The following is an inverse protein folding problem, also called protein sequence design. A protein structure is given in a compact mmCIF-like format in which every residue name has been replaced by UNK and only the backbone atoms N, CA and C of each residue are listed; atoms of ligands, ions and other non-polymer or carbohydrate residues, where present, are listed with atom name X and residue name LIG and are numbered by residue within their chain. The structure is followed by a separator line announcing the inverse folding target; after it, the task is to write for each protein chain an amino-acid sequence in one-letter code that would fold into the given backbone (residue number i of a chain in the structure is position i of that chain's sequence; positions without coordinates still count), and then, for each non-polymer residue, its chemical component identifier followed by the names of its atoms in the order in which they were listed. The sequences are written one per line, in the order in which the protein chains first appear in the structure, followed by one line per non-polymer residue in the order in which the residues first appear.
data_IF_334989961789
#
_entry.id   IF_334989961789
#
_cell.length_a   1.000
_cell.length_b   1.000
_cell.length_c   1.000
_cell.angle_alpha   90.00
_cell.angle_beta   90.00
_cell.angle_gamma   90.00
#
_symmetry.space_group_name_H-M   'P 1'
#
loop_
_entity.id
_entity.type
_entity.pdbx_description
1 polymer ?
#
# COMPACT_ATOMS: atom_id res chain seq x y z
N UNK A 1 2.62 -52.57 25.48
CA UNK A 1 1.89 -53.14 24.32
C UNK A 1 0.34 -52.70 23.57
N UNK A 2 -0.41 -52.51 24.89
CA UNK A 2 -1.60 -51.78 24.88
C UNK A 2 -2.19 -50.84 24.48
N UNK A 3 -1.27 -49.60 24.96
CA UNK A 3 -1.30 -48.46 24.27
C UNK A 3 -0.98 -48.62 22.28
N UNK A 4 0.06 -48.93 21.85
CA UNK A 4 0.33 -48.99 20.72
C UNK A 4 -1.15 -49.68 19.57
N UNK A 5 -1.60 -50.98 19.97
CA UNK A 5 -2.46 -51.47 19.59
C UNK A 5 -4.04 -50.62 19.92
N UNK A 6 -4.28 -50.09 20.89
CA UNK A 6 -5.19 -48.92 20.70
C UNK A 6 -5.05 -47.72 19.75
N UNK A 7 -3.82 -47.28 19.50
CA UNK A 7 -3.47 -46.01 18.66
C UNK A 7 -3.07 -46.39 16.72
N UNK A 8 -2.82 -47.94 16.91
CA UNK A 8 -3.34 -48.72 15.42
C UNK A 8 -5.08 -48.88 15.44
N UNK A 9 -5.66 -49.15 16.07
CA UNK A 9 -7.36 -48.91 16.04
C UNK A 9 -7.88 -47.90 15.83
N UNK A 10 -7.25 -46.77 16.55
CA UNK A 10 -7.69 -45.37 16.37
C UNK A 10 -7.17 -44.54 14.86
N UNK A 11 -5.81 -44.97 14.79
CA UNK A 11 -5.65 -44.76 13.19
C UNK A 11 -6.62 -45.47 12.04
N UNK A 12 -6.70 -46.63 12.29
CA UNK A 12 -7.77 -47.52 11.63
C UNK A 12 -8.97 -46.83 11.32
N UNK A 13 -9.62 -46.67 12.36
CA UNK A 13 -10.90 -45.73 12.66
C UNK A 13 -10.90 -44.00 11.85
N UNK A 14 -10.01 -43.82 11.97
CA UNK A 14 -9.90 -42.27 11.09
C UNK A 14 -9.17 -42.10 10.07
N UNK A 15 -9.35 -43.34 9.31
CA UNK A 15 -8.43 -43.37 8.36
C UNK A 15 -8.56 -42.52 7.07
N UNK A 16 -9.80 -41.64 7.05
CA UNK A 16 -9.95 -40.59 5.79
C UNK A 16 -9.61 -38.95 6.61
N UNK A 17 -9.95 -39.11 8.08
CA UNK A 17 -9.59 -37.56 8.25
C UNK A 17 -7.67 -37.52 8.29
N UNK A 18 -7.37 -39.05 8.61
CA UNK A 18 -5.60 -38.95 8.59
C UNK A 18 -5.28 -38.80 7.57
N UNK A 19 -5.90 -39.38 6.63
CA UNK A 19 -5.58 -39.06 4.78
C UNK A 19 -5.67 -37.55 4.69
N UNK A 20 -6.45 -36.75 5.05
CA UNK A 20 -6.95 -35.20 4.76
C UNK A 20 -5.93 -34.57 5.38
N UNK A 21 -5.75 -34.60 6.98
CA UNK A 21 -4.35 -34.35 7.17
C UNK A 21 -3.27 -33.99 6.94
N UNK A 22 -2.89 -35.54 6.40
CA UNK A 22 -1.17 -35.67 5.76
C UNK A 22 -0.81 -35.11 4.66
N UNK A 23 -2.03 -35.36 3.76
CA UNK A 23 -2.28 -34.35 2.60
C UNK A 23 -2.31 -33.19 2.35
N UNK A 24 -3.01 -32.66 3.41
CA UNK A 24 -2.96 -30.94 3.75
C UNK A 24 -1.28 -30.65 4.30
N UNK A 25 -0.55 -31.21 5.32
CA UNK A 25 0.60 -31.03 5.27
C UNK A 25 1.80 -31.51 4.52
N UNK A 26 1.60 -32.22 3.26
CA UNK A 26 2.77 -32.65 2.69
C UNK A 26 2.70 -31.29 1.48
N UNK A 27 0.77 -30.98 1.25
CA UNK A 27 0.91 -29.66 -0.08
C UNK A 27 1.21 -28.12 0.67
N UNK A 28 1.25 -28.17 1.98
CA UNK A 28 1.96 -27.01 2.98
C UNK A 28 3.44 -26.83 2.46
N UNK A 29 3.82 -28.13 3.27
CA UNK A 29 5.42 -28.57 3.02
C UNK A 29 5.32 -28.32 1.79
N UNK A 30 5.15 -28.21 0.32
CA UNK A 30 5.82 -28.23 -0.93
C UNK A 30 5.75 -26.76 -0.97
N UNK A 31 4.89 -26.16 -0.88
CA UNK A 31 4.20 -24.66 -1.20
C UNK A 31 5.44 -23.88 -0.30
N UNK A 32 5.62 -24.25 0.90
CA UNK A 32 6.89 -23.28 1.69
C UNK A 32 7.97 -23.98 1.38
N UNK A 33 8.45 -24.86 0.75
CA UNK A 33 9.54 -25.43 1.07
C UNK A 33 10.43 -24.29 -0.46
N UNK A 34 10.28 -24.37 -1.61
CA UNK A 34 10.63 -23.69 -2.55
C UNK A 34 11.00 -22.36 -2.37
N UNK A 35 10.45 -21.64 -1.80
CA UNK A 35 10.68 -20.05 -1.13
C UNK A 35 12.18 -19.48 -0.28
N UNK A 36 13.53 -20.34 -0.85
CA UNK A 36 14.44 -19.70 -0.37
C UNK A 36 14.93 -18.34 -0.85
N UNK A 37 14.52 -17.22 -0.57
CA UNK A 37 15.43 -15.49 -1.43
C UNK A 37 16.42 -15.56 -0.41
N UNK A 38 17.34 -15.75 -1.24
CA UNK A 38 18.86 -15.62 -1.04
C UNK A 38 19.14 -14.01 -1.61
N UNK A 39 19.76 -12.82 -0.62
CA UNK A 39 19.97 -11.85 -0.71
C UNK A 39 21.08 -12.14 -0.82
N UNK A 40 22.18 -11.77 -1.85
CA UNK A 40 23.42 -11.39 -2.08
C UNK A 40 24.09 -9.95 -1.34
N UNK A 41 24.81 -9.91 -0.62
CA UNK A 41 25.34 -8.77 0.60
C UNK A 41 25.76 -7.74 0.04
N UNK A 42 26.71 -8.03 -1.44
CA UNK A 42 26.81 -6.97 -2.11
C UNK A 42 26.20 -6.88 -3.46
N UNK A 43 25.40 -5.50 -3.40
CA UNK A 43 24.80 -5.36 -4.94
C UNK A 43 26.11 -4.27 -5.23
N UNK A 44 26.00 -4.98 -6.88
CA UNK A 44 26.79 -4.04 -7.96
C UNK A 44 26.60 -2.22 -7.75
N UNK A 45 27.66 -2.14 -7.63
CA UNK A 45 27.67 -0.01 -7.74
C UNK A 45 26.92 0.37 -8.85
N UNK A 46 25.97 1.26 -8.53
CA UNK A 46 25.18 1.89 -10.14
C UNK A 46 25.79 3.20 -10.20
N UNK A 47 26.90 3.28 -11.17
CA UNK A 47 27.21 4.39 -11.66
C UNK A 47 26.15 5.58 -12.78
N UNK A 48 25.60 6.51 -11.42
CA UNK A 48 24.73 7.00 -12.95
C UNK A 48 25.64 8.07 -13.34
N UNK A 49 25.77 8.40 -14.36
CA UNK A 49 26.60 8.86 -15.26
C UNK A 49 25.04 10.48 -15.90
N UNK A 50 25.39 11.33 -14.64
CA UNK A 50 24.41 12.23 -15.25
C UNK A 50 24.61 13.05 -16.74
N UNK A 51 23.66 13.40 -17.09
CA UNK A 51 23.87 13.93 -18.96
C UNK A 51 24.19 15.45 -18.32
N UNK A 52 25.53 15.80 -18.16
CA UNK A 52 25.70 17.21 -18.44
C UNK A 52 24.59 18.46 -19.23
N UNK A 53 24.03 18.57 -18.92
CA UNK A 53 23.10 20.11 -19.73
C UNK A 53 24.17 20.93 -19.38
N UNK A 54 24.45 21.52 -20.69
CA UNK A 54 25.45 22.48 -21.22
C UNK A 54 24.54 23.67 -21.43
N UNK A 55 24.09 24.67 -20.00
CA UNK A 55 23.22 25.74 -19.80
C UNK A 55 23.67 27.08 -20.40
N UNK A 56 24.96 27.22 -20.96
CA UNK A 56 25.89 28.14 -21.59
C UNK A 56 24.74 29.04 -22.54
N UNK A 57 24.15 28.60 -23.02
CA UNK A 57 23.38 28.83 -24.31
C UNK A 57 21.76 30.13 -24.39
N UNK A 58 22.11 30.00 -23.00
CA UNK A 58 20.63 30.73 -22.36
C UNK A 58 20.58 32.04 -22.64
N UNK A 59 21.50 32.80 -22.87
CA UNK A 59 21.86 34.08 -21.74
C UNK A 59 21.65 35.41 -23.03
N UNK A 60 21.39 35.08 -23.96
CA UNK A 60 21.23 36.00 -25.44
C UNK A 60 19.86 36.85 -26.09
N UNK A 61 19.22 36.41 -25.47
CA UNK A 61 17.69 37.16 -25.60
C UNK A 61 16.89 37.87 -24.55
N UNK A 62 17.23 38.46 -23.41
CA UNK A 62 15.98 39.60 -22.95
C UNK A 62 16.88 41.06 -22.85
N UNK A 63 16.07 41.23 -23.56
CA UNK A 63 15.64 42.95 -23.58
C UNK A 63 15.01 43.50 -24.88
N UNK A 64 13.56 43.23 -25.31
CA UNK A 64 12.83 44.41 -25.12
C UNK A 64 11.42 44.03 -24.69
N UNK A 65 10.62 45.34 -23.93
CA UNK A 65 9.21 45.54 -23.68
C UNK A 65 8.72 45.22 -22.45
N UNK A 66 7.80 46.25 -21.80
CA UNK A 66 7.29 45.81 -20.66
C UNK A 66 5.85 46.00 -20.59
N UNK A 67 4.87 45.47 -20.38
CA UNK A 67 3.60 45.61 -20.48
C UNK A 67 2.94 44.93 -18.96
N UNK A 68 2.26 45.53 -17.76
CA UNK A 68 1.52 44.83 -16.65
C UNK A 68 0.32 44.69 -17.34
N UNK A 69 -0.42 43.91 -16.38
CA UNK A 69 -1.54 43.49 -15.68
C UNK A 69 -2.05 42.66 -14.86
N UNK A 70 -2.82 43.27 -13.54
CA UNK A 70 -3.04 42.60 -12.38
C UNK A 70 -4.29 41.55 -12.62
N UNK A 71 -3.85 41.04 -11.20
CA UNK A 71 -5.75 40.39 -10.33
C UNK A 71 -6.02 39.10 -10.98
N UNK A 72 -6.35 37.94 -10.14
CA UNK A 72 -6.67 38.11 -8.47
C UNK A 72 -7.01 36.45 -8.49
N UNK A 73 -6.38 35.96 -7.09
CA UNK A 73 -6.61 35.57 -5.91
C UNK A 73 -5.41 35.30 -5.37
N UNK A 74 -4.85 35.82 -4.43
CA UNK A 74 -3.87 36.08 -3.42
C UNK A 74 -4.21 34.94 -2.19
N UNK A 75 -3.45 33.53 -1.83
CA UNK A 75 -3.19 33.46 -0.75
C UNK A 75 -4.19 33.90 0.65
N UNK A 76 -3.98 32.57 1.15
CA UNK A 76 -4.05 32.96 2.42
C UNK A 76 -5.31 31.29 4.01
N UNK A 77 -4.57 30.54 4.21
CA UNK A 77 -4.02 30.07 5.11
C UNK A 77 -2.98 28.82 5.50
N UNK A 78 -1.81 29.46 5.35
CA UNK A 78 -0.60 28.48 5.41
C UNK A 78 -1.12 28.15 7.18
N UNK A 79 -1.78 27.41 7.66
CA UNK A 79 -2.02 26.59 9.12
C UNK A 79 -1.39 25.50 8.29
N UNK A 80 -0.23 25.29 9.65
CA UNK A 80 1.27 24.64 9.17
C UNK A 80 0.07 23.05 8.62
N UNK A 81 1.18 22.15 7.64
CA UNK A 81 0.26 20.81 7.39
C UNK A 81 0.78 20.19 8.51
N UNK A 82 0.22 20.28 9.31
CA UNK A 82 -0.07 19.13 10.31
C UNK A 82 0.21 17.47 9.78
N UNK A 83 1.24 17.05 9.29
CA UNK A 83 1.41 15.58 8.86
C UNK A 83 0.23 14.84 10.06
N UNK A 84 -1.19 14.76 9.66
CA UNK A 84 -2.16 14.05 10.05
C UNK A 84 -1.76 12.66 9.71
N UNK A 85 -1.15 12.17 10.20
CA UNK A 85 -1.32 10.56 10.14
C UNK A 85 -2.97 9.57 9.95
N UNK A 86 -3.78 10.50 10.61
CA UNK A 86 -5.20 10.01 10.73
C UNK A 86 -6.40 10.78 9.56
N UNK A 87 -5.35 11.83 8.72
CA UNK A 87 -6.50 12.25 7.87
C UNK A 87 -7.48 12.77 8.28
N UNK A 88 -7.28 13.25 9.73
CA UNK A 88 -8.92 13.88 10.02
C UNK A 88 -9.68 14.82 9.47
N UNK A 89 -10.37 14.83 9.51
CA UNK A 89 -11.43 15.72 8.56
C UNK A 89 -11.77 15.79 7.29
N UNK A 90 -10.70 14.48 6.85
CA UNK A 90 -10.75 14.06 5.19
C UNK A 90 -11.11 12.79 4.70
N UNK A 91 -11.32 12.53 3.78
CA UNK A 91 -11.59 10.81 3.22
C UNK A 91 -10.28 9.90 3.54
N UNK A 92 -10.57 9.28 4.34
CA UNK A 92 -9.60 8.13 4.69
C UNK A 92 -9.85 6.68 3.70
N UNK A 93 -8.68 6.55 3.35
CA UNK A 93 -8.55 5.93 2.11
C UNK A 93 -7.54 4.28 2.65
N UNK A 94 -8.44 3.35 2.87
CA UNK A 94 -7.69 2.15 3.58
C UNK A 94 -7.40 1.00 2.38
N UNK A 95 -5.99 0.63 2.36
CA UNK A 95 -5.71 -0.36 1.54
C UNK A 95 -5.87 -1.81 2.33
N UNK A 96 -6.76 -2.55 2.38
CA UNK A 96 -7.00 -4.02 3.10
C UNK A 96 -6.35 -5.03 2.62
N UNK A 97 -6.44 -6.46 2.49
CA UNK A 97 -6.60 -7.51 1.69
C UNK A 97 -7.79 -7.70 1.56
N UNK A 98 -8.83 -6.98 1.85
CA UNK A 98 -10.11 -6.83 1.04
C UNK A 98 -10.23 -5.96 -0.35
N UNK A 99 -8.96 -5.52 -0.08
CA UNK A 99 -9.03 -3.94 -1.47
C UNK A 99 -8.95 -2.91 -0.73
N UNK A 100 -9.23 -1.73 -1.86
CA UNK A 100 -9.44 -0.64 -1.74
C UNK A 100 -10.18 0.03 -1.18
N UNK A 101 -10.56 0.58 -0.11
CA UNK A 101 -12.21 1.16 0.50
C UNK A 101 -11.45 2.13 1.09
N UNK A 102 -12.76 3.61 0.65
CA UNK A 102 -12.43 4.79 1.07
C UNK A 102 -13.65 5.60 2.59
N UNK A 103 -13.27 5.79 3.11
CA UNK A 103 -14.27 5.71 4.77
C UNK A 103 -14.74 7.36 4.38
N UNK A 104 -15.71 8.17 4.74
CA UNK A 104 -16.12 9.84 4.41
C UNK A 104 -15.91 10.36 6.41
N UNK A 105 -15.77 11.46 6.71
CA UNK A 105 -15.89 11.80 8.21
C UNK A 105 -17.55 11.60 8.52
N UNK A 106 -17.25 11.21 9.75
CA UNK A 106 -18.97 10.69 10.06
C UNK A 106 -19.79 9.51 9.52
N UNK A 107 -18.42 8.63 8.82
CA UNK A 107 -19.20 7.31 8.51
C UNK A 107 -18.93 6.77 10.01
N UNK A 108 -19.39 4.97 10.21
CA UNK A 108 -19.49 4.42 11.25
C UNK A 108 -18.01 4.05 11.30
N UNK A 109 -17.43 3.69 10.35
CA UNK A 109 -16.00 3.30 10.58
C UNK A 109 -14.72 3.76 10.35
N UNK A 110 -15.07 5.32 10.31
CA UNK A 110 -14.31 6.69 9.94
C UNK A 110 -12.96 6.41 11.06
N UNK A 111 -13.49 6.14 12.36
CA UNK A 111 -12.89 6.76 13.95
C UNK A 111 -11.61 5.32 13.81
N UNK A 112 -12.38 3.95 13.83
CA UNK A 112 -11.40 2.86 13.87
C UNK A 112 -10.48 2.49 12.82
N UNK A 113 -10.69 3.56 11.65
CA UNK A 113 -10.22 3.07 10.10
C UNK A 113 -8.42 3.75 10.00
N UNK A 114 -7.44 3.28 10.31
CA UNK A 114 -6.29 3.87 9.91
C UNK A 114 -5.84 4.14 7.98
N UNK A 115 -6.19 4.91 8.07
CA UNK A 115 -5.79 5.34 6.48
C UNK A 115 -4.44 5.49 5.83
N UNK A 116 -4.01 4.60 4.81
CA UNK A 116 -3.15 4.52 3.95
C UNK A 116 -2.79 5.71 3.19
N UNK A 117 -4.00 6.42 2.29
CA UNK A 117 -3.75 7.70 1.79
C UNK A 117 -5.06 8.38 2.25
N UNK A 118 -5.12 9.69 2.19
CA UNK A 118 -5.78 10.62 2.67
C UNK A 118 -6.26 11.21 1.38
N UNK A 119 -7.92 11.28 0.97
CA UNK A 119 -8.18 12.16 -0.21
C UNK A 119 -8.55 13.56 0.43
N UNK A 120 -8.80 14.59 -0.49
CA UNK A 120 -9.76 15.60 -0.10
C UNK A 120 -11.16 15.63 -0.73
N UNK A 121 -11.47 14.70 -1.43
CA UNK A 121 -12.55 14.45 -2.23
C UNK A 121 -13.13 12.97 -2.68
N UNK A 122 -13.66 12.62 -2.68
CA UNK A 122 -14.54 11.68 -3.43
C UNK A 122 -14.62 10.86 -4.47
N UNK A 123 -13.64 12.25 -5.37
CA UNK A 123 -13.45 11.54 -6.97
C UNK A 123 -11.97 11.77 -7.30
N UNK A 124 -11.21 12.17 -6.25
CA UNK A 124 -9.81 11.40 -6.41
C UNK A 124 -9.38 10.36 -5.74
N UNK A 125 -10.80 9.96 -4.67
CA UNK A 125 -10.45 8.60 -4.23
C UNK A 125 -11.08 7.12 -5.16
N UNK A 126 -11.98 7.58 -5.99
CA UNK A 126 -12.52 6.84 -6.60
C UNK A 126 -11.55 7.10 -8.16
N UNK A 127 -11.21 8.06 -8.57
CA UNK A 127 -9.77 8.04 -9.64
C UNK A 127 -8.55 7.36 -8.92
N UNK A 128 -7.95 7.09 -7.58
CA UNK A 128 -7.23 6.12 -7.08
C UNK A 128 -7.91 4.58 -7.33
N UNK A 129 -8.76 4.74 -7.72
CA UNK A 129 -9.21 3.08 -7.48
C UNK A 129 -10.33 2.90 -5.84
N UNK A 130 -10.17 3.63 -5.28
CA UNK A 130 -11.34 3.01 -4.15
C UNK A 130 -12.59 3.38 -4.44
N UNK A 131 -13.47 2.52 -3.99
CA UNK A 131 -14.50 2.10 -3.22
C UNK A 131 -15.57 2.59 -2.26
N UNK A 132 -15.76 3.01 -1.97
CA UNK A 132 -17.20 3.92 -1.05
C UNK A 132 -17.39 2.83 -0.04
N UNK A 133 -17.45 3.05 1.14
CA UNK A 133 -17.40 2.23 2.62
C UNK A 133 -18.78 1.76 2.71
N UNK A 134 -19.36 0.84 2.86
CA UNK A 134 -20.87 0.40 2.98
C UNK A 134 -21.98 0.47 4.02
N UNK A 135 -21.05 1.81 4.78
CA UNK A 135 -21.34 1.84 6.37
C UNK A 135 -20.12 2.94 6.52
#
# INVERSE_FOLDING_TARGET
MKAYFSFIDFLRRNQSKLALIVGFILVAALSFGIGRFSATSNPPDIVIEEPVLDLTELNNTQNSAPAQISADAQSGVVAGETYDPNCTGKIKGNIGSSGKIYHLPGGAFYERTIPELCFATEADAQAAGFRKSSR
#
